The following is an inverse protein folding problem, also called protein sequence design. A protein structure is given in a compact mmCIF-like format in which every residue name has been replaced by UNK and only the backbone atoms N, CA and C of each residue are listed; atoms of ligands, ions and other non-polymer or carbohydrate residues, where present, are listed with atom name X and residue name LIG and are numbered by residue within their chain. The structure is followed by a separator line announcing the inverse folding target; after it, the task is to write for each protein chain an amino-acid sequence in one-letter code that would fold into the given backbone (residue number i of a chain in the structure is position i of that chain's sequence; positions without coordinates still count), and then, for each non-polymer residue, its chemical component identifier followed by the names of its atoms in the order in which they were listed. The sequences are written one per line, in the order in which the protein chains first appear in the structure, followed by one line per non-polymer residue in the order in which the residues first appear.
data_IF_527441210514
#
_entry.id   IF_527441210514
#
_cell.length_a   1.000
_cell.length_b   1.000
_cell.length_c   1.000
_cell.angle_alpha   90.00
_cell.angle_beta   90.00
_cell.angle_gamma   90.00
#
_symmetry.space_group_name_H-M   'P 1'
#
loop_
_entity.id
_entity.type
_entity.pdbx_description
1 polymer ?
#
# COMPACT_ATOMS: atom_id res chain seq x y z
N UNK A 1 -27.13 29.06 -20.56
CA UNK A 1 -27.77 27.52 -19.96
C UNK A 1 -27.71 26.40 -20.87
N UNK A 2 -26.35 25.70 -20.48
CA UNK A 2 -25.90 24.68 -21.34
C UNK A 2 -25.29 23.95 -20.12
N UNK A 3 -25.97 23.10 -19.15
CA UNK A 3 -25.19 22.02 -18.50
C UNK A 3 -24.53 20.96 -19.45
N UNK A 4 -23.62 20.77 -19.96
CA UNK A 4 -23.03 19.80 -20.44
C UNK A 4 -23.08 18.32 -19.40
N UNK A 5 -23.56 17.62 -18.96
CA UNK A 5 -23.65 15.94 -18.24
C UNK A 5 -23.67 15.39 -19.55
N UNK A 6 -21.60 15.35 -19.45
CA UNK A 6 -21.15 13.85 -19.99
C UNK A 6 -20.38 13.44 -19.04
N UNK A 7 -20.82 12.33 -18.57
CA UNK A 7 -20.39 11.62 -18.26
C UNK A 7 -19.01 10.43 -18.46
N UNK A 8 -17.66 11.44 -18.83
CA UNK A 8 -16.96 10.69 -19.45
C UNK A 8 -16.44 9.90 -18.18
N UNK A 9 -16.34 8.84 -18.20
CA UNK A 9 -15.89 7.73 -17.69
C UNK A 9 -14.01 8.08 -17.77
N UNK A 10 -13.29 8.14 -17.22
CA UNK A 10 -11.52 8.58 -17.39
C UNK A 10 -11.61 7.40 -18.30
N UNK A 11 -10.99 8.39 -19.63
CA UNK A 11 -10.20 7.75 -20.70
C UNK A 11 -9.05 7.26 -20.36
N UNK A 12 -8.47 6.66 -20.25
CA UNK A 12 -6.73 6.03 -19.87
C UNK A 12 -6.34 5.64 -18.75
N UNK A 13 -5.08 5.32 -18.48
CA UNK A 13 -4.34 4.98 -17.38
C UNK A 13 -4.63 6.24 -16.30
N UNK A 14 -4.92 5.60 -15.31
CA UNK A 14 -4.60 6.77 -14.00
C UNK A 14 -4.11 5.81 -12.87
N UNK A 15 -3.69 6.62 -11.51
CA UNK A 15 -3.25 5.91 -10.48
C UNK A 15 -3.78 6.17 -9.32
N UNK A 16 -3.68 5.01 -8.69
CA UNK A 16 -4.43 5.05 -7.36
C UNK A 16 -3.87 5.86 -6.20
N UNK A 17 -4.87 6.87 -5.76
CA UNK A 17 -3.72 7.64 -4.45
C UNK A 17 -3.65 7.27 -3.15
N UNK A 18 -4.07 5.94 -3.43
CA UNK A 18 -3.51 5.09 -1.71
C UNK A 18 -2.51 4.11 -1.99
N UNK A 19 -2.62 3.23 -3.46
CA UNK A 19 -1.74 2.10 -3.49
C UNK A 19 -0.47 2.44 -4.18
N UNK A 20 -1.15 3.92 -5.47
CA UNK A 20 0.29 4.22 -6.55
C UNK A 20 0.06 3.54 -7.42
N UNK A 21 -0.69 2.40 -7.53
CA UNK A 21 -0.57 1.57 -8.58
C UNK A 21 -1.32 2.19 -10.27
N UNK A 22 -0.77 2.18 -11.31
CA UNK A 22 -1.30 3.00 -12.06
C UNK A 22 -1.83 1.82 -13.17
N UNK A 23 -3.36 1.74 -13.68
CA UNK A 23 -4.44 1.09 -13.78
C UNK A 23 -5.19 1.65 -14.68
N UNK A 24 -6.12 0.85 -15.97
CA UNK A 24 -6.73 1.29 -16.83
C UNK A 24 -8.20 1.12 -15.84
N UNK A 25 -9.10 2.16 -15.42
CA UNK A 25 -10.35 2.02 -14.53
C UNK A 25 -11.22 1.41 -15.87
N UNK A 26 -11.42 1.98 -16.85
CA UNK A 26 -12.07 1.15 -17.66
C UNK A 26 -11.73 -0.06 -18.42
N UNK A 27 -11.06 -0.70 -17.70
CA UNK A 27 -10.61 -1.83 -18.36
C UNK A 27 -10.95 -2.98 -17.13
N UNK A 28 -11.93 -3.77 -17.15
CA UNK A 28 -12.47 -4.42 -16.04
C UNK A 28 -11.23 -5.27 -15.24
N UNK A 29 -10.37 -6.06 -16.30
CA UNK A 29 -9.28 -7.19 -16.16
C UNK A 29 -8.30 -6.10 -15.14
N UNK A 30 -7.97 -5.05 -15.29
CA UNK A 30 -6.87 -4.41 -14.50
C UNK A 30 -7.39 -3.53 -13.01
N UNK A 31 -8.28 -3.26 -13.49
CA UNK A 31 -9.47 -2.58 -12.47
C UNK A 31 -9.85 -3.68 -11.28
N UNK A 32 -9.71 -5.24 -11.80
CA UNK A 32 -9.95 -5.76 -10.72
C UNK A 32 -8.32 -6.48 -9.97
N UNK A 33 -7.12 -6.29 -10.69
CA UNK A 33 -6.00 -6.72 -10.91
C UNK A 33 -5.61 -5.27 -9.83
N UNK A 34 -5.78 -4.42 -10.06
CA UNK A 34 -5.50 -2.82 -8.96
C UNK A 34 -6.50 -3.35 -7.53
N UNK A 35 -8.17 -3.74 -7.56
CA UNK A 35 -8.80 -4.03 -6.70
C UNK A 35 -7.90 -5.39 -5.55
N UNK A 36 -7.80 -6.49 -6.22
CA UNK A 36 -7.15 -7.41 -5.31
C UNK A 36 -5.50 -6.57 -5.12
N UNK A 37 -4.68 -6.35 -5.98
CA UNK A 37 -3.32 -5.63 -5.06
C UNK A 37 -3.73 -4.75 -4.13
N UNK A 38 -4.67 -3.44 -3.91
CA UNK A 38 -5.02 -2.58 -3.23
C UNK A 38 -5.38 -3.13 -1.44
N UNK A 39 -6.13 -4.22 -1.95
CA UNK A 39 -6.59 -4.95 -0.83
C UNK A 39 -5.14 -5.48 0.23
N UNK A 40 -4.62 -6.35 -0.66
CA UNK A 40 -3.27 -6.70 -0.13
C UNK A 40 -2.01 -6.28 0.71
N UNK A 41 -2.09 -4.87 -0.18
CA UNK A 41 -1.74 -3.56 0.15
C UNK A 41 -1.66 -3.44 1.65
N UNK A 42 -3.29 -2.81 1.59
CA UNK A 42 -3.41 -2.12 3.03
C UNK A 42 -3.55 -3.43 4.08
N UNK A 43 -3.94 -4.19 3.57
CA UNK A 43 -3.76 -5.29 4.97
C UNK A 43 -2.29 -5.73 5.38
N UNK A 44 -1.22 -5.70 4.16
CA UNK A 44 -0.28 -6.08 4.79
C UNK A 44 0.54 -4.77 5.20
N UNK A 45 0.42 -3.48 5.13
CA UNK A 45 0.74 -2.62 5.25
C UNK A 45 0.19 -2.06 6.89
N UNK A 46 -0.60 -2.68 7.31
CA UNK A 46 -1.58 -2.59 8.73
C UNK A 46 -0.84 -2.81 9.67
N UNK A 47 0.14 -1.71 10.70
CA UNK A 47 0.50 -2.00 12.03
C UNK A 47 -0.37 -1.46 12.74
N UNK A 48 -0.86 -1.86 13.99
CA UNK A 48 -1.41 -1.45 14.47
C UNK A 48 0.11 -0.98 15.68
N UNK A 49 1.33 -1.85 15.78
CA UNK A 49 2.35 -1.64 16.55
C UNK A 49 2.77 -2.82 17.61
N UNK A 50 3.41 -3.10 18.08
CA UNK A 50 4.39 -4.26 18.61
C UNK A 50 3.78 -4.11 20.05
N UNK A 51 3.91 -4.76 20.74
CA UNK A 51 4.33 -5.01 22.30
C UNK A 51 5.72 -4.13 22.76
N UNK A 52 6.89 -4.79 22.15
CA UNK A 52 7.85 -4.84 22.34
C UNK A 52 8.57 -4.49 21.24
N UNK A 53 8.70 -2.73 20.86
CA UNK A 53 9.55 -2.76 19.49
C UNK A 53 10.55 -1.54 19.76
N UNK A 54 11.62 -2.16 18.94
CA UNK A 54 12.98 -1.42 18.34
C UNK A 54 13.09 0.02 18.02
N UNK A 55 12.54 0.78 18.40
CA UNK A 55 12.11 2.02 17.75
C UNK A 55 13.84 2.49 17.64
N UNK A 56 14.50 2.95 16.51
CA UNK A 56 15.79 3.64 16.50
C UNK A 56 15.63 5.30 16.74
N UNK A 57 14.57 5.71 15.68
CA UNK A 57 14.35 7.29 15.11
C UNK A 57 12.74 7.44 15.01
N UNK A 58 12.58 8.57 15.71
CA UNK A 58 10.82 9.33 16.21
C UNK A 58 10.39 9.99 15.41
N UNK A 59 10.11 10.60 14.58
CA UNK A 59 10.01 11.98 14.00
C UNK A 59 8.10 12.48 14.36
N UNK A 60 8.62 13.77 15.24
CA UNK A 60 7.32 14.79 15.66
C UNK A 60 6.75 15.35 15.21
N UNK A 61 6.37 15.69 13.78
CA UNK A 61 5.56 16.20 13.13
C UNK A 61 4.73 15.21 12.47
N UNK A 62 4.91 14.30 12.00
CA UNK A 62 4.02 12.99 11.46
C UNK A 62 3.80 11.58 12.71
N UNK A 63 3.86 12.15 13.70
CA UNK A 63 4.26 10.94 15.09
C UNK A 63 4.76 9.70 14.48
N UNK A 64 6.27 9.50 13.40
CA UNK A 64 6.68 8.60 12.32
C UNK A 64 7.40 8.25 13.44
N UNK A 65 7.90 6.84 13.17
CA UNK A 65 8.76 5.94 13.87
C UNK A 65 9.61 5.22 12.36
N UNK A 66 11.25 4.50 12.90
CA UNK A 66 11.59 3.92 12.46
C UNK A 66 11.58 2.59 13.55
N UNK A 67 11.53 1.30 13.27
CA UNK A 67 11.67 0.43 14.17
C UNK A 67 12.48 -0.86 13.30
N UNK A 68 13.66 -1.20 13.71
CA UNK A 68 14.67 -2.04 13.42
C UNK A 68 14.75 -3.80 13.91
N UNK A 69 14.40 -4.15 12.99
CA UNK A 69 14.19 -5.82 12.95
C UNK A 69 16.02 -6.44 12.25
N UNK A 70 15.69 -7.17 13.51
CA UNK A 70 17.26 -8.16 13.75
C UNK A 70 17.11 -9.74 13.51
N UNK A 71 17.84 -10.47 12.98
CA UNK A 71 17.48 -11.82 12.45
C UNK A 71 17.03 -12.53 13.65
N UNK A 72 17.63 -12.28 15.30
CA UNK A 72 17.11 -12.89 16.05
C UNK A 72 16.07 -12.70 17.00
N UNK A 73 15.36 -11.31 16.66
CA UNK A 73 14.01 -10.97 17.05
C UNK A 73 12.85 -11.85 16.60
N UNK A 74 11.59 -11.72 17.47
CA UNK A 74 10.52 -12.76 17.56
C UNK A 74 10.00 -12.88 16.19
N UNK A 75 9.39 -13.67 15.83
CA UNK A 75 9.29 -14.57 14.77
C UNK A 75 7.58 -13.82 14.18
N UNK A 76 6.95 -13.05 14.84
CA UNK A 76 5.95 -12.19 14.74
C UNK A 76 7.10 -10.30 13.81
N UNK A 77 7.95 -10.63 14.20
CA UNK A 77 8.37 -9.39 13.80
C UNK A 77 9.02 -9.29 12.42
N UNK A 78 9.57 -10.74 12.38
CA UNK A 78 10.47 -11.33 10.85
C UNK A 78 9.44 -11.76 9.86
N UNK A 79 7.83 -12.20 10.21
CA UNK A 79 7.22 -12.40 9.52
C UNK A 79 6.33 -11.31 8.84
N UNK A 80 6.63 -10.14 9.51
CA UNK A 80 6.07 -9.01 9.24
C UNK A 80 7.06 -8.15 8.04
N UNK A 81 8.19 -8.35 8.39
CA UNK A 81 9.00 -7.83 7.31
C UNK A 81 9.01 -8.90 6.23
N UNK A 82 9.22 -9.77 5.99
CA UNK A 82 8.97 -10.93 5.14
C UNK A 82 7.58 -10.90 4.04
N UNK A 83 6.68 -10.59 5.20
CA UNK A 83 5.18 -10.24 4.58
C UNK A 83 5.09 -8.79 3.41
N UNK A 84 5.58 -7.99 4.14
CA UNK A 84 5.98 -6.55 3.18
C UNK A 84 7.53 -6.52 1.91
N UNK A 85 8.03 -7.66 2.06
CA UNK A 85 9.26 -7.73 1.79
C UNK A 85 8.41 -8.52 0.47
N UNK A 86 7.63 -9.71 0.45
CA UNK A 86 7.25 -10.63 -0.42
C UNK A 86 6.13 -9.27 -1.09
N UNK A 87 5.36 -8.34 -0.63
CA UNK A 87 4.65 -7.51 -1.15
C UNK A 87 5.19 -6.22 -2.61
N UNK A 88 6.33 -5.87 -1.57
CA UNK A 88 7.60 -4.78 -2.17
C UNK A 88 7.67 -5.43 -3.89
N UNK A 89 8.49 -6.90 -3.44
CA UNK A 89 8.96 -7.76 -4.41
C UNK A 89 7.93 -7.78 -5.66
N UNK A 90 6.56 -7.57 -5.87
CA UNK A 90 5.48 -7.77 -6.47
C UNK A 90 5.09 -6.22 -7.16
N UNK A 91 5.71 -5.46 -7.15
CA UNK A 91 5.73 -4.13 -7.94
C UNK A 91 5.60 -4.29 -9.54
N UNK A 92 4.09 -4.13 -9.71
CA UNK A 92 4.02 -3.51 -11.44
C UNK A 92 4.72 -2.64 -11.77
N UNK A 93 5.64 -2.85 -12.78
CA UNK A 93 6.00 -1.39 -13.21
C UNK A 93 5.33 -1.24 -14.03
#
# INVERSE_FOLDING_TARGET
QMIIDAGQKKIGVDHCSVCSMVYCPADPIDAAEHSKFHKQLIEVLKFPGWKKERVVQEYQEDLGRVILVLPDDAKYAKNKVEEVDQLMGREPG
#
